data_IF_902303680580
#
_entry.id   IF_902303680580
#
_cell.length_a   1.000
_cell.length_b   1.000
_cell.length_c   1.000
_cell.angle_alpha   90.00
_cell.angle_beta   90.00
_cell.angle_gamma   90.00
#
_symmetry.space_group_name_H-M   'P 1'
#
loop_
_entity.id
_entity.type
_entity.pdbx_description
1 polymer ?
#
# COMPACT_ATOMS: atom_id res chain seq x y z
N UNK A 1 27.51 -89.06 131.89
CA UNK A 1 29.02 -89.40 131.92
C UNK A 1 29.47 -89.56 133.75
N UNK A 2 28.58 -90.02 134.55
CA UNK A 2 28.83 -88.93 135.25
C UNK A 2 29.27 -90.37 136.78
N UNK A 3 29.31 -91.62 136.14
CA UNK A 3 29.62 -92.82 136.91
C UNK A 3 30.96 -93.09 137.23
N UNK A 4 31.97 -92.50 136.60
CA UNK A 4 33.62 -92.82 135.98
C UNK A 4 34.30 -92.13 137.59
N UNK A 5 34.08 -91.22 137.76
CA UNK A 5 34.84 -90.29 138.34
C UNK A 5 34.56 -90.76 139.83
N UNK A 6 33.88 -91.42 140.44
CA UNK A 6 33.31 -91.58 141.84
C UNK A 6 34.06 -93.15 141.91
N UNK A 7 34.33 -94.15 141.11
CA UNK A 7 34.91 -95.02 141.05
C UNK A 7 36.73 -95.03 140.99
N UNK A 8 37.16 -94.05 140.28
CA UNK A 8 38.49 -93.45 140.61
C UNK A 8 38.79 -92.81 141.97
N UNK A 9 38.00 -92.17 142.81
CA UNK A 9 37.99 -91.21 144.01
C UNK A 9 38.34 -92.50 145.25
N UNK A 10 37.78 -93.96 144.86
CA UNK A 10 37.25 -94.63 145.66
C UNK A 10 38.85 -95.63 145.87
N UNK A 11 39.18 -95.95 144.67
CA UNK A 11 40.28 -96.66 144.29
C UNK A 11 41.49 -95.66 144.85
N UNK A 12 41.77 -94.68 144.80
CA UNK A 12 42.65 -93.24 145.46
C UNK A 12 42.82 -93.76 146.90
N UNK A 13 41.78 -93.37 147.38
CA UNK A 13 40.98 -93.34 148.65
C UNK A 13 42.04 -95.02 149.45
N UNK A 14 41.77 -96.24 149.11
CA UNK A 14 41.96 -97.42 148.91
C UNK A 14 43.49 -97.67 149.31
N UNK A 15 44.46 -97.01 147.71
CA UNK A 15 45.65 -97.43 147.69
C UNK A 15 46.28 -96.53 149.02
N UNK A 16 45.92 -95.01 149.05
CA UNK A 16 46.66 -94.57 150.01
C UNK A 16 46.46 -95.04 151.66
N UNK A 17 45.58 -95.42 151.87
CA UNK A 17 45.01 -96.40 153.15
C UNK A 17 46.06 -97.57 153.10
N UNK A 18 46.37 -98.49 152.40
CA UNK A 18 47.06 -99.43 152.13
C UNK A 18 48.69 -99.13 152.37
N UNK A 19 48.95 -98.08 151.68
CA UNK A 19 50.50 -97.55 151.55
C UNK A 19 50.92 -97.20 152.96
N UNK A 20 50.00 -96.57 153.82
CA UNK A 20 50.31 -95.20 154.86
C UNK A 20 50.22 -96.77 156.10
N UNK A 21 48.79 -97.28 155.98
CA UNK A 21 49.23 -99.23 157.30
C UNK A 21 50.54 -99.45 157.06
N UNK A 22 50.79 -100.25 155.56
CA UNK A 22 51.87 -101.04 155.52
C UNK A 22 53.31 -100.11 156.14
N UNK A 23 53.10 -99.10 155.61
CA UNK A 23 54.81 -97.75 156.07
C UNK A 23 54.43 -97.96 157.86
N UNK A 24 53.46 -97.44 158.50
CA UNK A 24 53.36 -97.56 160.25
C UNK A 24 53.61 -98.86 160.43
N UNK A 25 52.95 -100.10 159.66
CA UNK A 25 53.42 -101.02 161.00
C UNK A 25 54.92 -101.80 160.50
N UNK A 26 55.40 -101.42 159.23
CA UNK A 26 56.63 -102.28 159.54
C UNK A 26 57.87 -101.25 160.30
N UNK A 27 57.46 -100.17 160.89
CA UNK A 27 58.46 -99.22 162.03
C UNK A 27 58.31 -99.36 163.02
N UNK A 28 56.99 -98.95 163.42
CA UNK A 28 56.50 -99.33 164.86
C UNK A 28 55.42 -100.59 165.45
N UNK A 29 56.17 -101.55 166.13
CA UNK A 29 54.61 -102.41 166.06
C UNK A 29 53.55 -101.93 166.77
N UNK A 30 52.85 -100.87 166.87
CA UNK A 30 52.19 -100.67 167.74
C UNK A 30 50.83 -100.55 166.71
N UNK A 31 49.64 -101.34 165.76
CA UNK A 31 48.55 -101.19 165.73
C UNK A 31 47.56 -99.86 165.71
N UNK A 32 47.84 -99.33 166.26
CA UNK A 32 46.79 -98.38 166.90
C UNK A 32 47.16 -96.87 166.10
N UNK A 33 48.76 -96.46 166.55
CA UNK A 33 48.95 -95.41 165.65
C UNK A 33 48.91 -95.92 164.41
N UNK A 34 49.37 -96.92 163.74
CA UNK A 34 49.77 -97.07 161.98
C UNK A 34 47.50 -96.60 161.87
N UNK A 35 46.71 -97.15 162.68
CA UNK A 35 45.54 -96.74 161.69
C UNK A 35 44.96 -95.48 161.80
N UNK A 36 45.14 -94.57 163.15
CA UNK A 36 45.27 -93.39 162.90
C UNK A 36 45.89 -92.43 162.05
N UNK A 37 47.05 -92.86 161.52
CA UNK A 37 47.56 -92.02 159.99
C UNK A 37 47.13 -92.53 159.08
N UNK A 38 46.38 -93.76 158.74
CA UNK A 38 45.81 -94.23 157.51
C UNK A 38 44.37 -93.28 157.45
N UNK A 39 43.57 -93.03 158.58
CA UNK A 39 42.65 -92.61 158.58
C UNK A 39 42.59 -90.88 158.24
N UNK A 40 44.13 -90.29 158.52
CA UNK A 40 44.45 -89.00 158.51
C UNK A 40 44.72 -88.61 156.63
N UNK A 41 45.33 -89.94 156.20
CA UNK A 41 45.56 -90.06 155.09
C UNK A 41 44.65 -89.92 154.41
N UNK A 42 43.08 -90.95 154.13
CA UNK A 42 42.34 -90.74 153.70
C UNK A 42 41.37 -89.48 153.57
N UNK A 43 40.87 -89.05 154.39
CA UNK A 43 40.29 -87.82 154.61
C UNK A 43 40.79 -86.66 153.27
N UNK A 44 42.16 -86.81 154.08
CA UNK A 44 43.20 -86.05 153.16
C UNK A 44 43.48 -85.89 152.01
N UNK A 45 43.50 -87.15 151.27
CA UNK A 45 42.98 -87.38 149.67
C UNK A 45 41.77 -87.41 149.00
N UNK A 46 40.81 -87.73 150.05
CA UNK A 46 39.62 -87.14 150.04
C UNK A 46 39.31 -86.05 149.63
N UNK A 47 39.66 -85.02 150.48
CA UNK A 47 39.73 -83.41 150.38
C UNK A 47 40.63 -83.00 148.59
N UNK A 48 41.46 -83.49 148.57
CA UNK A 48 42.25 -82.88 148.09
C UNK A 48 41.59 -82.92 146.96
N UNK A 49 41.07 -84.30 146.10
CA UNK A 49 40.39 -84.74 145.08
C UNK A 49 39.08 -83.64 144.86
N UNK A 50 38.38 -83.28 145.63
CA UNK A 50 37.25 -82.53 145.48
C UNK A 50 37.65 -81.32 145.41
N UNK A 51 38.99 -80.47 145.74
CA UNK A 51 39.43 -79.17 145.46
C UNK A 51 40.05 -79.13 144.01
N UNK A 52 40.50 -80.55 143.74
CA UNK A 52 41.11 -80.63 142.07
C UNK A 52 39.91 -80.59 141.14
N UNK A 53 38.90 -81.55 141.28
CA UNK A 53 37.49 -81.55 140.77
C UNK A 53 36.63 -80.14 140.29
N UNK A 54 36.75 -79.34 141.60
CA UNK A 54 36.03 -77.93 141.70
C UNK A 54 37.17 -77.15 140.67
N UNK A 55 38.72 -77.50 140.74
CA UNK A 55 39.45 -76.63 139.74
C UNK A 55 39.21 -77.07 138.88
N UNK A 56 39.35 -78.28 137.91
CA UNK A 56 39.01 -78.60 136.81
C UNK A 56 37.76 -78.29 135.86
N UNK A 57 36.45 -78.32 136.80
CA UNK A 57 35.31 -77.56 136.42
C UNK A 57 35.66 -76.33 136.19
N UNK A 58 36.04 -75.34 136.92
CA UNK A 58 36.27 -73.74 136.34
C UNK A 58 37.52 -73.73 135.45
N UNK A 59 38.52 -74.82 135.24
CA UNK A 59 39.01 -74.44 134.13
C UNK A 59 38.48 -74.99 133.11
N UNK A 60 37.29 -76.05 132.88
CA UNK A 60 36.23 -76.61 131.93
C UNK A 60 35.44 -74.88 131.33
N UNK A 61 34.70 -74.62 132.12
CA UNK A 61 34.00 -73.15 132.30
C UNK A 61 34.98 -72.25 131.91
N UNK A 62 36.10 -72.03 132.32
CA UNK A 62 36.87 -70.73 131.45
C UNK A 62 36.87 -71.13 130.65
N UNK A 63 37.54 -72.65 129.32
CA UNK A 63 37.57 -72.83 128.35
C UNK A 63 35.48 -72.80 127.48
N UNK A 64 35.03 -73.46 127.83
CA UNK A 64 33.59 -73.11 127.52
C UNK A 64 33.50 -71.79 127.66
N UNK A 65 33.68 -70.96 128.14
CA UNK A 65 33.58 -69.12 128.58
C UNK A 65 34.08 -68.86 127.06
N UNK A 66 35.31 -68.89 126.50
CA UNK A 66 36.67 -68.59 125.43
C UNK A 66 35.80 -68.73 124.51
N UNK A 67 35.77 -70.46 124.28
CA UNK A 67 34.84 -70.78 123.18
C UNK A 67 33.39 -70.31 123.02
N UNK A 68 32.90 -70.23 124.06
CA UNK A 68 31.45 -69.35 123.69
C UNK A 68 31.72 -67.99 123.40
N UNK A 69 32.63 -67.55 123.98
CA UNK A 69 32.66 -66.09 123.21
C UNK A 69 33.71 -66.29 122.09
N UNK A 70 34.19 -67.09 121.84
CA UNK A 70 34.70 -66.78 120.31
C UNK A 70 33.81 -67.11 119.06
N UNK A 71 32.70 -68.35 119.59
CA UNK A 71 31.66 -68.58 119.04
C UNK A 71 30.78 -67.43 118.43
N UNK A 72 30.42 -66.73 119.34
CA UNK A 72 29.73 -65.06 119.52
C UNK A 72 30.54 -64.36 118.57
N UNK A 73 31.61 -64.19 118.61
CA UNK A 73 32.47 -63.10 117.83
C UNK A 73 32.47 -63.92 116.44
N UNK A 74 32.58 -64.96 116.07
CA UNK A 74 32.84 -65.63 114.66
C UNK A 74 30.90 -65.56 114.45
N UNK A 75 29.97 -65.56 115.22
CA UNK A 75 28.61 -65.48 114.49
C UNK A 75 28.66 -64.25 114.03
N UNK A 76 28.79 -62.78 115.08
CA UNK A 76 28.78 -61.45 114.68
C UNK A 76 29.95 -61.05 113.71
N UNK A 77 31.02 -61.59 113.60
CA UNK A 77 31.74 -61.29 112.00
C UNK A 77 30.70 -62.57 111.13
N UNK A 78 30.36 -63.11 111.01
CA UNK A 78 29.39 -64.13 109.74
C UNK A 78 28.43 -62.64 110.07
N UNK A 79 27.16 -62.23 110.59
CA UNK A 79 26.48 -61.73 110.07
C UNK A 79 26.72 -59.86 109.47
N UNK A 80 27.72 -59.83 110.04
CA UNK A 80 28.80 -58.24 109.65
C UNK A 80 29.05 -59.15 108.17
N UNK A 81 29.72 -59.86 107.89
CA UNK A 81 30.56 -60.02 106.45
C UNK A 81 28.71 -60.50 105.35
N UNK A 82 27.33 -60.95 105.88
CA UNK A 82 26.42 -61.48 105.24
C UNK A 82 25.80 -60.06 105.22
N UNK A 83 25.71 -58.95 105.67
CA UNK A 83 25.24 -57.76 105.80
C UNK A 83 26.10 -57.21 104.70
N UNK A 84 27.19 -57.13 104.51
CA UNK A 84 28.13 -56.67 103.68
C UNK A 84 28.08 -57.48 102.58
N UNK A 85 27.47 -58.80 102.02
CA UNK A 85 27.57 -59.32 100.78
C UNK A 85 26.40 -59.26 100.61
N UNK A 86 25.47 -58.92 101.13
CA UNK A 86 23.95 -58.52 101.07
C UNK A 86 23.53 -57.15 100.17
N UNK A 87 24.55 -56.06 100.85
CA UNK A 87 25.14 -54.55 100.64
C UNK A 87 25.62 -54.82 98.70
N UNK A 88 26.53 -55.32 98.66
CA UNK A 88 27.40 -55.86 97.68
C UNK A 88 26.81 -56.53 96.25
N UNK A 89 25.61 -57.51 96.73
CA UNK A 89 25.04 -58.25 95.65
C UNK A 89 23.40 -57.12 95.59
N UNK A 90 22.83 -56.28 96.14
CA UNK A 90 22.30 -54.95 96.11
C UNK A 90 23.52 -53.93 94.94
N UNK A 91 23.87 -54.30 95.38
CA UNK A 91 25.31 -52.78 94.46
C UNK A 91 25.23 -53.14 92.76
N UNK A 92 25.64 -54.91 92.96
CA UNK A 92 25.66 -55.42 91.66
C UNK A 92 24.28 -55.51 90.87
N UNK A 93 23.24 -55.47 91.98
CA UNK A 93 22.00 -55.60 90.89
C UNK A 93 22.09 -54.41 90.13
N UNK A 94 22.03 -52.96 91.21
CA UNK A 94 22.08 -51.60 90.58
C UNK A 94 22.64 -51.63 89.52
N UNK A 95 24.13 -51.96 89.71
CA UNK A 95 24.96 -51.64 87.87
C UNK A 95 24.55 -52.67 87.30
N UNK A 96 24.09 -53.67 87.35
CA UNK A 96 23.87 -55.05 85.87
C UNK A 96 22.10 -53.97 85.07
N UNK A 97 21.51 -53.38 86.11
CA UNK A 97 19.96 -52.87 85.64
C UNK A 97 21.13 -51.38 84.77
N UNK A 98 21.89 -50.75 85.69
CA UNK A 98 22.34 -49.36 84.71
C UNK A 98 22.93 -49.66 83.67
N UNK A 99 23.66 -50.93 83.80
CA UNK A 99 24.31 -51.31 82.39
C UNK A 99 23.65 -51.76 81.44
N UNK A 100 22.33 -52.22 81.52
CA UNK A 100 21.07 -52.55 80.98
C UNK A 100 20.47 -51.88 80.34
N UNK A 101 20.62 -50.14 81.02
CA UNK A 101 19.77 -49.20 80.70
C UNK A 101 20.82 -48.20 79.51
N UNK A 102 22.17 -48.47 79.68
CA UNK A 102 23.02 -47.79 78.70
C UNK A 102 22.80 -48.62 78.05
N UNK A 103 22.70 -50.06 77.84
CA UNK A 103 23.27 -50.85 76.67
C UNK A 103 21.48 -50.24 75.67
N UNK A 104 21.23 -50.51 76.26
CA UNK A 104 19.22 -50.05 75.51
C UNK A 104 19.90 -48.75 74.69
N UNK A 105 19.67 -47.92 75.42
CA UNK A 105 20.47 -46.32 75.17
C UNK A 105 21.20 -46.30 74.07
N UNK A 106 22.39 -47.37 74.19
CA UNK A 106 23.40 -46.87 73.32
C UNK A 106 22.77 -47.77 72.25
N UNK A 107 21.85 -49.35 72.24
CA UNK A 107 21.10 -49.96 70.93
C UNK A 107 20.14 -48.40 69.99
N UNK A 108 19.29 -48.15 70.71
CA UNK A 108 18.33 -46.91 70.16
C UNK A 108 19.45 -46.21 69.65
N UNK A 109 20.16 -45.20 69.84
CA UNK A 109 21.21 -44.38 69.23
C UNK A 109 21.99 -45.05 68.21
N UNK A 110 22.19 -45.63 68.31
CA UNK A 110 23.01 -46.58 67.01
C UNK A 110 21.92 -46.85 65.88
N UNK A 111 20.08 -47.34 66.08
CA UNK A 111 19.24 -47.67 65.01
C UNK A 111 19.01 -46.01 64.86
N UNK A 112 19.19 -44.83 65.76
CA UNK A 112 18.69 -43.56 65.04
C UNK A 112 19.59 -43.05 63.80
N UNK A 113 21.04 -43.20 64.78
CA UNK A 113 22.07 -42.54 63.59
C UNK A 113 21.81 -43.82 62.53
N UNK A 114 21.78 -45.23 62.46
CA UNK A 114 21.39 -45.44 61.27
C UNK A 114 20.57 -45.13 60.47
N UNK A 115 19.16 -44.83 60.96
CA UNK A 115 18.25 -44.43 59.97
C UNK A 115 18.37 -42.84 59.30
N UNK A 116 18.98 -41.69 60.20
CA UNK A 116 19.10 -41.01 59.69
C UNK A 116 20.32 -41.02 58.36
N UNK A 117 21.49 -41.79 58.32
CA UNK A 117 22.58 -42.02 57.57
C UNK A 117 22.14 -42.85 56.45
N UNK A 118 20.87 -43.37 56.81
CA UNK A 118 19.80 -43.67 55.41
C UNK A 118 19.25 -43.18 55.11
N UNK A 119 18.55 -42.21 55.46
CA UNK A 119 17.96 -41.04 55.23
C UNK A 119 18.90 -39.87 54.19
N UNK A 120 19.78 -39.43 54.44
CA UNK A 120 21.01 -39.30 54.22
C UNK A 120 21.14 -39.37 53.17
N UNK A 121 21.57 -40.68 53.08
CA UNK A 121 22.23 -41.76 51.90
C UNK A 121 20.77 -41.26 50.43
N UNK A 122 19.24 -41.44 50.60
CA UNK A 122 18.31 -41.14 49.58
C UNK A 122 18.12 -39.84 49.66
N UNK A 123 18.29 -38.16 50.34
CA UNK A 123 18.30 -36.95 50.21
C UNK A 123 19.66 -36.56 49.29
N UNK A 124 20.33 -37.38 49.07
CA UNK A 124 22.18 -37.27 48.39
C UNK A 124 21.71 -37.46 47.07
N UNK A 125 20.95 -38.46 46.79
CA UNK A 125 20.38 -39.59 45.71
C UNK A 125 19.72 -38.55 45.12
N UNK A 126 17.95 -38.28 46.14
CA UNK A 126 17.56 -37.39 45.19
C UNK A 126 17.94 -36.16 44.89
N UNK A 127 18.89 -35.55 45.37
CA UNK A 127 20.06 -33.78 44.72
C UNK A 127 20.50 -34.04 43.50
N UNK A 128 21.35 -35.63 43.73
CA UNK A 128 22.11 -35.64 42.11
C UNK A 128 20.81 -35.64 41.28
N UNK A 129 19.74 -36.68 41.27
CA UNK A 129 18.85 -36.67 40.74
C UNK A 129 17.82 -35.07 40.12
N UNK A 130 17.53 -34.78 41.04
CA UNK A 130 17.59 -33.21 40.78
C UNK A 130 18.46 -32.18 40.27
N UNK A 131 19.17 -32.40 40.35
CA UNK A 131 20.75 -31.60 39.84
C UNK A 131 21.06 -31.75 38.04
N UNK A 132 20.43 -33.69 37.42
CA UNK A 132 20.47 -34.03 36.56
C UNK A 132 19.26 -33.64 35.71
N UNK A 133 18.26 -33.22 36.33
CA UNK A 133 17.35 -32.63 35.77
C UNK A 133 17.49 -31.61 35.40
N UNK A 134 17.70 -30.39 36.18
CA UNK A 134 18.32 -29.14 35.83
C UNK A 134 19.02 -28.72 34.75
N UNK A 135 20.32 -29.72 34.86
CA UNK A 135 21.16 -29.50 34.00
C UNK A 135 20.47 -30.04 32.20
N UNK A 136 19.69 -30.88 32.08
CA UNK A 136 18.81 -31.86 30.99
C UNK A 136 17.96 -30.02 30.84
N UNK A 137 17.29 -29.20 31.65
CA UNK A 137 16.14 -28.46 31.28
C UNK A 137 17.03 -27.40 30.77
N UNK A 138 18.45 -27.18 31.50
CA UNK A 138 19.21 -26.28 31.02
C UNK A 138 19.58 -26.35 29.63
N UNK A 139 20.05 -27.03 29.33
CA UNK A 139 20.40 -27.68 27.75
C UNK A 139 19.21 -27.57 26.79
N UNK A 140 18.10 -28.17 26.86
CA UNK A 140 16.80 -28.16 26.30
C UNK A 140 16.63 -26.50 25.94
N UNK A 141 16.58 -25.11 27.03
CA UNK A 141 16.41 -23.92 27.37
C UNK A 141 17.30 -23.74 26.03
N UNK A 142 18.30 -24.40 26.42
CA UNK A 142 19.84 -23.73 25.53
C UNK A 142 19.54 -23.56 24.29
N UNK A 143 18.77 -24.97 23.18
CA UNK A 143 18.56 -25.60 22.20
C UNK A 143 17.40 -24.86 21.81
N UNK A 144 16.38 -24.84 22.55
CA UNK A 144 15.19 -23.49 22.04
C UNK A 144 15.61 -22.29 21.82
N UNK A 145 16.61 -21.81 22.47
CA UNK A 145 16.81 -20.07 22.45
C UNK A 145 17.83 -19.93 21.18
N UNK A 146 18.33 -21.47 20.60
CA UNK A 146 19.30 -21.78 18.80
C UNK A 146 18.15 -21.18 18.10
N UNK A 147 17.40 -22.30 18.48
CA UNK A 147 16.16 -22.37 17.30
C UNK A 147 15.09 -21.15 17.31
N UNK A 148 14.74 -20.65 18.60
CA UNK A 148 14.29 -19.49 18.18
C UNK A 148 15.20 -18.36 17.63
N UNK A 149 16.18 -17.88 17.74
CA UNK A 149 17.48 -17.53 16.85
C UNK A 149 17.44 -17.66 15.18
N UNK A 150 17.43 -18.71 14.93
CA UNK A 150 17.60 -19.31 13.37
C UNK A 150 16.23 -19.23 13.03
N UNK A 151 15.03 -19.46 14.11
CA UNK A 151 13.57 -19.12 13.05
C UNK A 151 13.55 -17.37 12.86
N UNK A 152 13.88 -16.53 13.92
CA UNK A 152 14.08 -15.03 13.69
C UNK A 152 14.55 -15.02 12.78
N UNK A 153 15.94 -15.14 12.41
CA UNK A 153 16.80 -14.69 11.17
C UNK A 153 16.01 -15.48 10.11
N UNK A 154 15.72 -16.77 9.78
CA UNK A 154 14.45 -17.14 8.85
C UNK A 154 13.55 -15.81 8.45
N UNK A 155 12.44 -15.48 9.45
CA UNK A 155 12.11 -14.97 9.34
C UNK A 155 11.98 -13.36 9.40
N UNK A 156 13.60 -12.60 9.18
CA UNK A 156 14.18 -11.45 8.95
C UNK A 156 14.27 -11.45 7.12
N UNK A 157 14.44 -13.20 7.03
CA UNK A 157 15.40 -12.99 5.57
C UNK A 157 13.80 -13.23 4.67
N UNK A 158 12.64 -14.22 4.76
CA UNK A 158 11.71 -14.07 4.53
C UNK A 158 10.88 -12.51 4.26
N UNK A 159 10.86 -11.59 5.66
CA UNK A 159 10.25 -10.28 5.49
C UNK A 159 11.34 -9.57 4.08
N UNK A 160 12.28 -10.12 4.43
CA UNK A 160 13.17 -8.43 3.31
C UNK A 160 12.78 -9.27 1.98
N UNK A 161 12.96 -10.51 1.88
CA UNK A 161 12.24 -11.01 0.26
C UNK A 161 10.61 -10.82 -0.56
N UNK A 162 9.97 -10.65 1.09
CA UNK A 162 8.69 -10.46 0.61
C UNK A 162 8.81 -8.76 0.40
N UNK A 163 9.51 -8.29 1.10
CA UNK A 163 9.25 -6.88 0.34
C UNK A 163 9.74 -6.81 -0.85
N UNK A 164 11.10 -7.39 -0.97
CA UNK A 164 11.45 -7.43 -2.80
C UNK A 164 10.65 -7.77 -3.56
N UNK A 165 9.91 -8.99 -3.68
CA UNK A 165 8.68 -9.75 -4.18
C UNK A 165 7.45 -8.14 -4.32
N UNK A 166 7.58 -7.88 -2.78
CA UNK A 166 6.53 -6.35 -3.45
C UNK A 166 6.62 -5.36 -4.34
N UNK A 167 7.92 -4.89 -4.26
CA UNK A 167 8.40 -3.97 -4.77
C UNK A 167 8.75 -4.02 -6.71
N UNK A 168 9.22 -5.35 -6.81
CA UNK A 168 8.85 -6.00 -8.04
C UNK A 168 7.60 -5.64 -9.16
N UNK A 169 6.35 -7.00 -7.82
CA UNK A 169 4.96 -6.47 -8.49
C UNK A 169 4.75 -5.15 -8.69
N UNK A 170 4.82 -4.12 -8.13
CA UNK A 170 4.63 -2.55 -7.66
C UNK A 170 5.08 -2.41 -9.22
N UNK A 171 6.60 -2.96 -9.42
CA UNK A 171 7.29 -1.70 -11.00
C UNK A 171 5.86 -3.44 -12.11
N UNK A 172 5.91 -4.05 -11.96
CA UNK A 172 5.36 -4.72 -13.04
C UNK A 172 4.01 -4.42 -13.28
N UNK A 173 3.54 -4.07 -11.69
CA UNK A 173 1.89 -3.32 -12.10
C UNK A 173 2.36 -2.00 -12.79
N UNK A 174 3.26 -1.15 -12.42
CA UNK A 174 3.47 -0.06 -13.67
C UNK A 174 3.83 0.02 -15.00
N UNK A 175 4.39 -1.10 -15.34
CA UNK A 175 4.90 -1.34 -16.34
C UNK A 175 3.69 -1.46 -17.38
N UNK A 176 2.93 -2.36 -16.63
CA UNK A 176 1.45 -3.57 -17.28
C UNK A 176 0.61 -1.77 -17.72
N UNK A 177 0.41 -1.47 -16.47
CA UNK A 177 -0.45 0.04 -16.46
C UNK A 177 0.62 1.15 -17.83
N UNK A 178 1.22 1.20 -18.14
CA UNK A 178 2.12 1.70 -18.92
C UNK A 178 1.52 1.29 -20.54
N UNK A 179 2.04 -0.09 -20.83
CA UNK A 179 1.68 -0.52 -21.92
C UNK A 179 0.31 -0.90 -22.29
N UNK A 180 -1.01 -0.65 -21.16
CA UNK A 180 -1.91 -0.36 -21.11
C UNK A 180 -2.47 0.69 -22.38
N UNK A 181 -1.77 1.70 -21.62
CA UNK A 181 -1.92 3.59 -21.90
C UNK A 181 -1.53 3.15 -23.36
N UNK A 182 -0.44 2.44 -23.89
CA UNK A 182 0.33 2.44 -24.85
C UNK A 182 -0.81 1.83 -25.64
N UNK A 183 -1.65 0.35 -25.36
CA UNK A 183 -2.54 -0.07 -26.32
C UNK A 183 -3.70 0.97 -26.51
N UNK A 184 -4.14 1.69 -25.73
CA UNK A 184 -5.22 2.84 -26.01
C UNK A 184 -5.02 3.38 -27.05
N UNK A 185 -3.69 4.58 -26.58
CA UNK A 185 -3.32 5.08 -28.14
C UNK A 185 -3.06 4.43 -29.10
N UNK A 186 -2.53 3.48 -29.53
CA UNK A 186 -2.64 2.79 -30.46
C UNK A 186 -3.52 2.39 -30.79
N UNK A 187 -4.60 1.94 -30.13
CA UNK A 187 -6.36 1.70 -30.29
C UNK A 187 -7.46 3.15 -30.98
N UNK A 188 -6.54 3.92 -30.53
CA UNK A 188 -7.18 4.87 -30.89
C UNK A 188 -6.90 5.58 -32.23
N UNK A 189 -5.52 6.20 -32.48
CA UNK A 189 -4.75 6.14 -33.86
C UNK A 189 -5.47 5.33 -34.57
N UNK A 190 -5.55 3.59 -35.01
CA UNK A 190 -6.06 3.30 -35.07
C UNK A 190 -7.47 2.96 -36.02
N UNK A 191 -8.47 3.10 -34.68
CA UNK A 191 -9.95 4.04 -35.38
C UNK A 191 -9.89 5.21 -36.22
N UNK A 192 -8.77 6.00 -35.48
CA UNK A 192 -8.85 7.52 -36.82
C UNK A 192 -8.40 7.01 -38.10
N UNK A 193 -7.44 6.11 -38.04
CA UNK A 193 -7.42 5.63 -39.91
C UNK A 193 -8.49 5.23 -40.16
N UNK A 194 -9.30 4.18 -39.49
CA UNK A 194 -10.13 3.64 -40.17
C UNK A 194 -11.47 4.55 -40.35
N UNK A 195 -11.61 5.18 -39.78
CA UNK A 195 -12.56 5.86 -39.77
C UNK A 195 -12.03 7.38 -41.65
N UNK A 196 -10.74 7.51 -41.41
CA UNK A 196 -10.26 8.31 -42.35
C UNK A 196 -10.22 7.96 -43.72
N UNK A 197 -9.99 6.06 -43.73
CA UNK A 197 -10.08 5.42 -45.01
C UNK A 197 -11.74 5.25 -45.29
N UNK A 198 -12.37 4.72 -44.35
CA UNK A 198 -14.19 5.08 -44.59
C UNK A 198 -14.64 6.17 -45.48
N UNK A 199 -13.97 7.20 -45.03
CA UNK A 199 -14.14 8.70 -45.82
C UNK A 199 -13.77 9.02 -47.20
N UNK A 200 -12.28 8.26 -47.23
CA UNK A 200 -11.73 8.06 -48.76
C UNK A 200 -12.41 7.05 -49.52
N UNK A 201 -12.68 6.15 -48.91
CA UNK A 201 -13.76 5.12 -49.92
C UNK A 201 -15.05 5.58 -50.26
N UNK A 202 -15.49 6.36 -49.71
CA UNK A 202 -16.71 7.39 -50.03
C UNK A 202 -16.59 8.06 -51.18
N UNK A 203 -15.49 9.46 -50.92
CA UNK A 203 -15.02 10.35 -51.94
C UNK A 203 -14.48 10.02 -53.27
N UNK A 204 -13.75 8.85 -53.04
CA UNK A 204 -13.30 8.04 -54.44
C UNK A 204 -14.19 7.75 -55.22
N UNK A 205 -15.92 7.15 -55.41
CA UNK A 205 -16.63 7.20 -55.99
C UNK A 205 -17.36 8.32 -56.34
N UNK A 206 -17.43 9.74 -55.48
CA UNK A 206 -17.83 10.88 -55.99
C UNK A 206 -17.39 11.56 -57.22
N UNK A 207 -15.56 11.40 -56.79
CA UNK A 207 -14.49 12.08 -57.98
C UNK A 207 -14.90 11.03 -58.97
N UNK A 208 -15.22 10.00 -59.16
CA UNK A 208 -15.61 9.04 -60.67
C UNK A 208 -16.52 9.72 -60.77
N UNK A 209 -17.71 9.81 -60.16
CA UNK A 209 -18.87 10.03 -60.79
C UNK A 209 -19.00 11.65 -61.32
N UNK A 210 -18.15 12.00 -60.49
CA UNK A 210 -18.02 14.05 -61.16
C UNK A 210 -17.27 13.73 -62.48
N UNK A 211 -15.48 12.83 -62.63
CA UNK A 211 -15.21 12.69 -63.18
C UNK A 211 -16.06 12.06 -64.71
N UNK A 212 -16.63 11.27 -64.78
CA UNK A 212 -17.90 10.81 -65.74
C UNK A 212 -18.68 11.79 -66.00
N UNK A 213 -19.12 12.56 -65.24
CA UNK A 213 -20.41 13.74 -65.41
C UNK A 213 -19.71 14.31 -66.65
N UNK A 214 -18.29 15.05 -66.43
CA UNK A 214 -17.11 16.31 -67.23
C UNK A 214 -17.26 15.58 -68.44
N UNK A 215 -16.65 13.81 -68.08
CA UNK A 215 -16.50 13.29 -69.66
C UNK A 215 -17.81 13.57 -70.37
N UNK A 216 -19.01 13.56 -70.44
CA UNK A 216 -19.91 13.61 -70.98
C UNK A 216 -20.44 14.94 -71.38
N UNK A 217 -19.91 15.94 -70.22
CA UNK A 217 -20.71 17.16 -70.79
C UNK A 217 -19.39 17.75 -71.68
N UNK A 218 -17.64 17.12 -71.86
CA UNK A 218 -17.14 17.44 -72.60
C UNK A 218 -17.56 16.73 -74.64
N UNK A 219 -18.19 15.49 -74.14
CA UNK A 219 -18.39 15.06 -75.40
C UNK A 219 -19.46 15.78 -76.02
N UNK A 220 -20.28 16.17 -75.17
CA UNK A 220 -21.92 17.04 -75.48
C UNK A 220 -20.76 18.38 -76.22
N UNK A 221 -19.78 19.51 -75.42
CA UNK A 221 -19.41 19.99 -76.27
C UNK A 221 -18.87 19.63 -77.96
N UNK A 222 -17.62 18.71 -77.49
CA UNK A 222 -17.17 18.41 -79.24
C UNK A 222 -18.19 18.00 -80.02
N UNK A 223 -19.64 17.50 -79.91
CA UNK A 223 -20.22 17.08 -80.31
C UNK A 223 -21.28 18.73 -81.19
N UNK A 224 -21.28 19.75 -80.34
CA UNK A 224 -21.99 20.92 -80.59
C UNK A 224 -20.55 21.27 -81.45
N UNK A 225 -19.47 21.49 -81.19
CA UNK A 225 -18.45 22.29 -82.11
C UNK A 225 -18.55 21.73 -83.45
N UNK A 226 -18.53 20.09 -83.60
CA UNK A 226 -18.83 19.29 -84.82
C UNK A 226 -19.94 20.01 -85.88
N UNK A 227 -21.06 20.03 -84.84
CA UNK A 227 -22.49 20.45 -85.52
C UNK A 227 -22.40 21.90 -86.34
N UNK A 228 -21.33 22.81 -85.42
CA UNK A 228 -21.09 24.41 -85.80
C UNK A 228 -20.13 24.31 -87.26
N UNK A 229 -19.29 23.60 -86.88
CA UNK A 229 -18.25 23.31 -88.32
C UNK A 229 -18.81 23.07 -89.03
N UNK A 230 -19.93 21.78 -89.30
CA UNK A 230 -20.43 21.09 -90.57
C UNK A 230 -21.43 22.31 -91.12
N UNK A 231 -22.13 23.12 -89.94
CA UNK A 231 -23.32 24.35 -90.14
C UNK A 231 -21.90 25.26 -91.18
N UNK A 232 -21.04 25.36 -90.78
CA UNK A 232 -19.96 26.38 -91.28
C UNK A 232 -19.39 26.34 -92.33
N UNK A 233 -19.68 24.62 -93.13
CA UNK A 233 -18.77 24.20 -94.41
C UNK A 233 -20.14 24.57 -95.14
N UNK A 234 -21.33 24.03 -94.66
CA UNK A 234 -22.41 24.23 -95.21
C UNK A 234 -22.82 25.91 -95.63
N UNK A 235 -22.42 27.12 -94.99
CA UNK A 235 -22.84 28.10 -95.06
C UNK A 235 -21.47 28.65 -96.27
N UNK A 236 -20.56 28.52 -95.61
CA UNK A 236 -19.35 28.70 -96.86
C UNK A 236 -19.53 28.66 -97.99
N UNK A 237 -20.23 27.06 -98.10
CA UNK A 237 -20.60 26.94 -99.86
C UNK A 237 -21.50 27.67 -100.07
N UNK A 238 -22.65 27.80 -99.65
CA UNK A 238 -23.48 29.04 -100.10
C UNK A 238 -23.03 30.45 -99.88
N UNK A 239 -21.74 30.59 -99.37
CA UNK A 239 -21.28 32.03 -99.64
C UNK A 239 -20.38 32.02 -100.92
N UNK A 240 -19.53 30.82 -101.23
CA UNK A 240 -19.02 30.67 -102.41
C UNK A 240 -20.21 30.87 -103.89
N UNK A 241 -21.32 30.23 -103.49
CA UNK A 241 -22.28 30.01 -104.72
C UNK A 241 -22.60 31.18 -104.83
N UNK A 242 -23.16 32.05 -103.85
CA UNK A 242 -23.34 33.48 -103.83
C UNK A 242 -22.45 34.45 -104.45
N UNK A 243 -21.20 34.73 -104.04
CA UNK A 243 -19.74 34.87 -105.04
C UNK A 243 -19.77 34.84 -106.43
N UNK A 244 -19.83 33.25 -106.98
CA UNK A 244 -20.23 32.83 -107.94
C UNK A 244 -21.28 33.92 -108.81
N UNK A 245 -22.65 33.63 -108.43
CA UNK A 245 -23.59 34.71 -108.80
C UNK A 245 -23.19 35.81 -108.97
N UNK A 246 -22.83 36.45 -108.27
CA UNK A 246 -22.28 37.86 -108.10
C UNK A 246 -21.51 38.16 -109.17
N UNK A 247 -20.53 37.57 -109.29
CA UNK A 247 -19.30 37.38 -110.46
C UNK A 247 -20.23 36.93 -111.96
N UNK A 248 -20.99 36.36 -111.86
CA UNK A 248 -21.44 36.20 -112.87
C UNK A 248 -22.64 37.56 -113.43
N UNK A 249 -23.24 37.96 -112.10
CA UNK A 249 -24.15 39.25 -112.70
C UNK A 249 -23.23 40.76 -112.95
N UNK A 250 -22.10 40.70 -112.10
CA UNK A 250 -21.01 41.58 -112.74
C UNK A 250 -20.33 41.61 -113.79
N UNK A 251 -20.26 40.21 -114.31
CA UNK A 251 -19.83 40.19 -116.08
C UNK A 251 -20.96 40.11 -116.71
N UNK A 252 -21.93 40.42 -116.97
CA UNK A 252 -23.23 41.06 -117.15
C UNK A 252 -23.48 42.39 -117.29
N UNK A 253 -23.11 42.69 -115.95
CA UNK A 253 -23.50 44.37 -116.23
C UNK A 253 -22.15 45.17 -117.17
N UNK A 254 -20.93 44.10 -116.61
CA UNK A 254 -19.79 44.76 -118.05
C UNK A 254 -20.22 44.78 -118.84
N UNK A 255 -20.88 43.82 -119.42
CA UNK A 255 -21.18 43.52 -121.03
C UNK A 255 -21.83 44.56 -121.23
N UNK A 256 -23.45 44.49 -120.95
CA UNK A 256 -24.33 45.55 -120.81
C UNK A 256 -23.92 47.38 -120.91
N UNK A 257 -22.68 47.37 -119.64
CA UNK A 257 -22.17 48.75 -119.92
C UNK A 257 -21.41 49.19 -121.29
N UNK A 258 -20.57 47.68 -121.95
CA UNK A 258 -20.04 48.05 -123.31
C UNK A 258 -21.18 47.96 -124.33
N UNK A 259 -22.07 47.43 -124.27
CA UNK A 259 -23.14 47.39 -125.12
C UNK A 259 -23.69 49.02 -125.18
N UNK A 260 -24.29 49.44 -123.74
CA UNK A 260 -24.56 50.93 -123.60
C UNK A 260 -23.43 51.96 -124.27
N UNK A 261 -21.99 51.66 -124.33
CA UNK A 261 -21.02 52.23 -124.54
C UNK A 261 -21.09 52.68 -126.35
N UNK A 262 -21.26 51.19 -127.09
CA UNK A 262 -21.46 51.35 -128.35
C UNK A 262 -22.66 52.12 -129.25
N UNK A 263 -23.80 52.06 -127.80
CA UNK A 263 -24.57 52.59 -128.04
C UNK A 263 -24.47 54.08 -128.13
N UNK A 264 -24.22 54.85 -127.32
CA UNK A 264 -23.60 56.12 -126.96
C UNK A 264 -22.77 56.83 -127.89
N UNK A 265 -21.59 55.49 -128.61
CA UNK A 265 -21.15 56.01 -129.80
C UNK A 265 -21.67 55.97 -131.07
N UNK A 266 -22.61 55.28 -130.95
CA UNK A 266 -23.35 55.21 -132.51
C UNK A 266 -24.26 56.47 -132.12
N UNK A 267 -24.80 57.06 -131.09
CA UNK A 267 -25.56 58.38 -130.94
C UNK A 267 -24.57 59.38 -131.40
N UNK A 268 -23.67 59.65 -130.69
CA UNK A 268 -22.22 60.43 -131.05
C UNK A 268 -22.36 60.71 -132.17
N UNK A 269 -22.08 59.69 -133.20
CA UNK A 269 -22.01 59.88 -134.87
C UNK A 269 -23.23 60.17 -135.48
N UNK A 270 -24.04 60.06 -134.79
CA UNK A 270 -25.70 60.19 -135.19
C UNK A 270 -25.94 61.64 -135.08
N UNK A 271 -25.39 62.28 -133.77
CA UNK A 271 -25.24 63.71 -133.33
C UNK A 271 -23.85 64.57 -134.59
N UNK A 272 -23.09 63.96 -134.45
CA UNK A 272 -21.90 65.03 -135.45
C UNK A 272 -22.59 65.00 -136.80
N UNK A 273 -23.46 63.68 -137.17
CA UNK A 273 -23.99 63.80 -138.61
C UNK A 273 -25.38 64.85 -138.32
N UNK A 274 -26.21 65.04 -137.07
CA UNK A 274 -27.24 66.27 -137.29
C UNK A 274 -26.47 67.45 -137.02
N UNK A 275 -25.55 67.77 -136.45
CA UNK A 275 -24.93 68.74 -136.30
C UNK A 275 -24.50 69.44 -137.80
N UNK A 276 -23.62 68.27 -138.59
CA UNK A 276 -23.49 68.64 -139.84
C UNK A 276 -24.60 68.95 -141.08
N UNK A 277 -25.80 68.23 -140.13
CA UNK A 277 -26.91 68.75 -141.28
C UNK A 277 -27.32 69.97 -141.25
N UNK A 278 -27.33 70.62 -139.59
CA UNK A 278 -27.64 71.63 -139.17
C UNK A 278 -26.79 72.71 -139.34
N UNK A 279 -25.69 72.56 -139.63
CA UNK A 279 -24.80 73.84 -140.60
C UNK A 279 -25.18 73.83 -141.93
N UNK A 280 -25.19 72.62 -142.90
CA UNK A 280 -25.48 72.75 -144.08
C UNK A 280 -27.13 73.85 -143.87
N UNK A 281 -27.94 73.51 -143.05
CA UNK A 281 -29.38 74.20 -142.84
C UNK A 281 -28.78 75.46 -142.57
N UNK A 282 -27.84 75.71 -141.78
CA UNK A 282 -27.73 77.46 -141.10
C UNK A 282 -27.29 77.70 -142.70
N UNK A 283 -25.85 77.05 -143.15
CA UNK A 283 -25.25 77.65 -144.68
C UNK A 283 -26.49 78.54 -145.68
N UNK A 284 -27.51 77.46 -145.85
CA UNK A 284 -28.93 77.55 -147.23
C UNK A 284 -29.44 78.70 -146.52
N UNK A 285 -29.97 79.12 -144.90
CA UNK A 285 -30.81 80.34 -144.31
C UNK A 285 -29.92 81.87 -144.55
N UNK A 286 -29.25 81.68 -144.90
CA UNK A 286 -28.01 83.08 -145.08
C UNK A 286 -28.40 83.83 -146.71
N UNK A 287 -28.80 83.66 -147.30
CA UNK A 287 -29.15 84.10 -148.85
C UNK A 287 -30.19 84.61 -149.08
N UNK A 288 -31.34 84.43 -148.52
CA UNK A 288 -32.66 85.13 -148.68
C UNK A 288 -33.68 86.26 -147.46
N UNK A 289 -33.84 86.91 -148.08
CA UNK A 289 -34.79 88.06 -147.55
C UNK A 289 -35.63 88.44 -146.20
N UNK A 290 -35.49 89.07 -145.08
CA UNK A 290 -36.08 90.07 -144.91
C UNK A 290 -37.90 89.49 -144.38
N UNK A 291 -38.55 89.22 -143.30
CA UNK A 291 -39.91 90.14 -142.70
C UNK A 291 -40.07 89.29 -141.18
N UNK A 292 -40.47 89.53 -140.24
CA UNK A 292 -41.51 89.41 -139.50
C UNK A 292 -41.89 88.39 -138.61
N UNK A 293 -42.52 87.96 -137.22
CA UNK A 293 -41.61 87.67 -136.22
C UNK A 293 -42.51 86.39 -135.14
N UNK A 294 -41.84 87.04 -133.94
CA UNK A 294 -43.15 85.98 -132.75
C UNK A 294 -43.06 84.48 -132.32
N UNK A 295 -43.03 84.07 -132.03
CA UNK A 295 -43.55 84.28 -130.16
C UNK A 295 -42.85 83.03 -129.30
N UNK A 296 -42.48 82.76 -128.23
CA UNK A 296 -42.87 82.14 -126.96
C UNK A 296 -42.73 81.17 -126.52
N UNK A 297 -42.33 80.93 -125.12
CA UNK A 297 -42.24 79.54 -124.61
C UNK A 297 -40.99 79.56 -123.58
N UNK A 298 -41.81 79.99 -121.94
CA UNK A 298 -40.84 80.21 -121.23
C UNK A 298 -41.63 78.68 -120.08
N UNK A 299 -41.24 78.51 -119.06
CA UNK A 299 -41.82 78.40 -117.93
C UNK A 299 -42.25 76.15 -117.38
N UNK A 300 -41.44 76.14 -116.27
CA UNK A 300 -41.65 76.41 -115.10
C UNK A 300 -40.83 74.57 -114.56
N UNK A 301 -39.79 75.33 -113.29
CA UNK A 301 -40.07 75.07 -111.57
C UNK A 301 -40.01 73.42 -111.32
N UNK A 302 -39.44 73.77 -109.82
CA UNK A 302 -39.58 73.47 -108.47
C UNK A 302 -39.89 72.21 -107.91
N UNK A 303 -38.89 71.71 -106.98
CA UNK A 303 -39.47 72.10 -105.65
C UNK A 303 -38.43 70.77 -105.09
N UNK A 304 -37.35 71.36 -103.78
CA UNK A 304 -37.89 72.12 -102.47
C UNK A 304 -38.22 71.14 -101.56
N UNK A 305 -38.04 70.48 -100.50
CA UNK A 305 -37.01 71.21 -99.17
C UNK A 305 -36.98 70.04 -98.66
N UNK A 306 -36.20 69.80 -97.28
CA UNK A 306 -36.37 70.32 -96.09
C UNK A 306 -35.21 69.71 -95.43
N UNK A 307 -34.40 70.66 -94.39
CA UNK A 307 -33.66 70.67 -93.30
C UNK A 307 -33.60 70.00 -92.18
N UNK A 308 -32.98 69.58 -91.41
CA UNK A 308 -32.73 70.07 -89.66
C UNK A 308 -31.69 68.34 -89.11
N UNK A 309 -30.78 68.61 -88.65
CA UNK A 309 -29.92 68.40 -87.77
C UNK A 309 -31.00 68.54 -86.35
N UNK A 310 -30.60 68.03 -85.39
CA UNK A 310 -29.31 68.03 -84.19
C UNK A 310 -29.25 66.95 -83.25
N UNK A 311 -27.97 67.28 -83.18
CA UNK A 311 -27.29 66.59 -81.84
C UNK A 311 -28.03 65.47 -80.61
N UNK A 312 -26.97 64.81 -80.20
CA UNK A 312 -26.46 64.30 -78.48
C UNK A 312 -27.50 64.37 -77.75
N UNK A 313 -27.06 63.44 -77.00
CA UNK A 313 -26.74 63.59 -74.97
C UNK A 313 -26.29 62.50 -74.66
N UNK A 314 -25.06 62.83 -74.28
CA UNK A 314 -24.01 62.35 -72.83
C UNK A 314 -23.85 61.08 -72.69
N UNK A 315 -22.17 61.16 -72.36
CA UNK A 315 -21.47 60.22 -71.59
C UNK A 315 -21.55 59.98 -69.84
N UNK A 316 -20.96 59.22 -69.35
CA UNK A 316 -20.59 58.92 -68.53
C UNK A 316 -20.75 59.40 -67.41
N UNK A 317 -21.48 58.43 -66.17
CA UNK A 317 -20.42 58.50 -64.70
C UNK A 317 -20.10 57.31 -64.15
N UNK A 318 -18.56 57.06 -64.05
CA UNK A 318 -17.80 56.41 -62.65
C UNK A 318 -17.57 57.39 -61.74
N UNK A 319 -17.94 56.32 -60.66
CA UNK A 319 -16.94 56.60 -59.30
C UNK A 319 -17.45 57.64 -57.51
N UNK A 320 -17.95 56.78 -56.64
CA UNK A 320 -18.35 57.14 -55.27
C UNK A 320 -18.59 56.33 -54.48
N UNK A 321 -17.52 56.25 -54.13
CA UNK A 321 -17.46 55.43 -52.79
C UNK A 321 -17.81 56.30 -51.68
N UNK A 322 -18.68 56.02 -50.17
CA UNK A 322 -18.21 56.86 -49.20
C UNK A 322 -19.30 55.63 -48.21
N UNK A 323 -18.30 55.36 -46.96
CA UNK A 323 -18.16 55.49 -45.90
C UNK A 323 -19.17 55.20 -44.71
N UNK A 324 -19.30 54.50 -43.67
CA UNK A 324 -20.12 54.06 -42.42
C UNK A 324 -19.69 54.45 -41.10
N UNK A 325 -20.57 55.17 -40.59
CA UNK A 325 -19.91 56.23 -39.58
C UNK A 325 -19.25 55.46 -38.15
N UNK A 326 -18.16 55.93 -37.13
CA UNK A 326 -18.09 55.12 -36.05
C UNK A 326 -19.10 55.18 -34.69
N UNK A 327 -20.20 55.81 -35.15
CA UNK A 327 -20.90 56.14 -34.30
C UNK A 327 -21.87 54.93 -33.49
N UNK A 328 -21.95 54.23 -34.75
CA UNK A 328 -23.36 53.62 -34.43
C UNK A 328 -22.46 51.71 -33.52
N UNK A 329 -21.52 51.69 -33.66
CA UNK A 329 -20.30 50.96 -33.23
C UNK A 329 -20.54 50.74 -31.49
N UNK A 330 -20.71 51.74 -30.99
CA UNK A 330 -20.78 51.90 -29.21
C UNK A 330 -22.38 51.28 -28.82
N UNK A 331 -23.58 51.51 -29.34
CA UNK A 331 -24.54 50.51 -28.84
C UNK A 331 -24.76 49.16 -29.39
N UNK A 332 -24.23 48.71 -29.70
CA UNK A 332 -23.91 47.51 -30.39
C UNK A 332 -23.46 46.79 -29.19
N UNK A 333 -22.44 47.16 -28.46
CA UNK A 333 -21.68 46.68 -27.38
C UNK A 333 -22.33 46.95 -25.56
N UNK A 334 -23.41 47.83 -25.80
CA UNK A 334 -24.04 47.80 -24.47
C UNK A 334 -24.90 46.85 -24.49
N UNK A 335 -25.82 46.69 -25.89
CA UNK A 335 -27.01 45.62 -25.83
C UNK A 335 -26.24 43.81 -25.70
N UNK A 336 -24.46 44.21 -26.10
CA UNK A 336 -24.15 42.44 -26.24
C UNK A 336 -24.14 42.51 -23.96
N UNK A 337 -23.69 43.56 -23.12
CA UNK A 337 -23.52 43.29 -21.82
C UNK A 337 -24.73 43.18 -21.24
N UNK A 338 -25.76 43.89 -21.59
CA UNK A 338 -27.41 43.53 -21.50
C UNK A 338 -27.80 42.37 -22.04
N UNK A 339 -27.12 41.20 -22.52
CA UNK A 339 -27.95 40.01 -23.11
C UNK A 339 -27.21 39.15 -22.53
N UNK A 340 -25.89 39.24 -21.74
CA UNK A 340 -25.12 38.36 -21.17
C UNK A 340 -25.52 38.45 -19.75
N UNK A 341 -26.18 36.96 -19.31
CA UNK A 341 -26.00 35.85 -18.09
C UNK A 341 -25.41 36.74 -17.14
N UNK A 342 -25.81 36.43 -15.95
CA UNK A 342 -24.50 36.83 -14.72
C UNK A 342 -23.20 35.57 -14.93
N UNK A 343 -23.65 34.50 -14.87
CA UNK A 343 -22.08 33.59 -15.17
C UNK A 343 -21.90 33.85 -16.47
N UNK A 344 -22.30 34.56 -17.50
CA UNK A 344 -21.30 34.58 -18.87
C UNK A 344 -20.18 36.23 -18.49
N UNK A 345 -21.01 36.98 -17.74
CA UNK A 345 -20.61 38.32 -17.49
C UNK A 345 -19.39 38.29 -16.72
N UNK A 346 -19.72 37.45 -15.54
CA UNK A 346 -18.42 36.86 -14.56
C UNK A 346 -17.33 36.06 -15.15
N UNK A 347 -17.28 35.42 -16.13
CA UNK A 347 -16.89 34.56 -17.10
C UNK A 347 -15.57 35.79 -18.34
N UNK A 348 -16.28 36.78 -18.86
CA UNK A 348 -16.07 37.80 -19.77
C UNK A 348 -15.32 38.46 -18.18
N UNK A 349 -15.50 38.78 -17.34
CA UNK A 349 -14.67 40.08 -16.32
C UNK A 349 -13.58 38.98 -16.17
N UNK A 350 -13.45 37.71 -15.71
CA UNK A 350 -12.31 36.69 -15.23
C UNK A 350 -10.96 36.22 -16.45
N UNK A 351 -11.58 36.73 -17.62
CA UNK A 351 -10.97 36.76 -18.78
C UNK A 351 -10.18 38.00 -19.05
N UNK A 352 -10.53 39.53 -18.61
CA UNK A 352 -10.16 40.62 -18.60
C UNK A 352 -8.99 40.86 -17.65
N UNK A 353 -9.09 39.96 -16.44
CA UNK A 353 -8.51 40.18 -15.14
C UNK A 353 -7.50 39.62 -14.58
N UNK A 354 -7.12 37.89 -14.88
CA UNK A 354 -6.68 37.01 -14.77
C UNK A 354 -5.82 36.99 -16.45
N UNK A 355 -4.26 36.44 -15.61
CA UNK A 355 -3.11 36.22 -16.57
C UNK A 355 -3.95 34.68 -16.56
N UNK A 356 -4.32 33.95 -15.94
CA UNK A 356 -4.89 32.33 -15.93
C UNK A 356 -6.30 32.33 -15.97
N UNK A 357 -7.63 32.22 -16.49
CA UNK A 357 -8.71 32.82 -16.34
C UNK A 357 -9.43 31.41 -16.09
N UNK A 358 -8.94 30.04 -16.13
CA UNK A 358 -9.05 28.67 -16.19
C UNK A 358 -10.06 28.02 -14.79
N UNK A 359 -9.11 28.64 -13.84
CA UNK A 359 -9.32 28.03 -12.10
C UNK A 359 -10.69 28.73 -11.81
N UNK A 360 -11.15 30.20 -12.33
CA UNK A 360 -12.29 30.71 -11.69
C UNK A 360 -13.24 30.39 -12.64
N UNK A 361 -12.79 30.34 -14.34
CA UNK A 361 -14.16 29.99 -15.15
C UNK A 361 -14.94 28.28 -14.71
N UNK A 362 -13.75 27.60 -14.58
CA UNK A 362 -13.90 26.53 -14.21
C UNK A 362 -15.03 26.28 -12.81
N UNK A 363 -14.86 27.03 -12.11
CA UNK A 363 -15.54 27.23 -10.53
C UNK A 363 -17.38 27.81 -11.35
N UNK A 364 -16.62 28.69 -11.81
CA UNK A 364 -18.09 29.57 -12.14
C UNK A 364 -19.11 28.42 -13.19
N UNK A 365 -18.30 27.76 -13.84
CA UNK A 365 -19.00 26.80 -14.62
C UNK A 365 -19.61 25.35 -13.43
N UNK A 366 -19.38 25.35 -13.28
CA UNK A 366 -19.22 24.10 -11.92
C UNK A 366 -20.68 24.56 -10.99
N UNK A 367 -20.16 25.92 -10.41
CA UNK A 367 -21.71 26.48 -9.70
C UNK A 367 -23.03 27.02 -10.45
N UNK A 368 -22.85 26.62 -12.44
CA UNK A 368 -24.17 27.23 -12.55
C UNK A 368 -24.47 25.74 -13.61
N UNK A 369 -23.76 24.54 -13.18
CA UNK A 369 -23.81 22.97 -13.95
C UNK A 369 -23.50 23.20 -15.60
N UNK A 370 -23.02 24.05 -15.53
CA UNK A 370 -22.36 23.82 -17.42
C UNK A 370 -21.22 23.55 -17.38
N UNK A 371 -20.56 23.42 -18.57
CA UNK A 371 -18.95 23.35 -18.52
C UNK A 371 -18.30 24.75 -19.22
N UNK A 372 -16.90 24.78 -19.05
CA UNK A 372 -16.26 25.63 -19.21
C UNK A 372 -16.51 26.44 -20.52
N UNK A 373 -16.00 25.51 -21.27
CA UNK A 373 -16.17 25.73 -23.03
C UNK A 373 -17.10 26.42 -23.35
N UNK A 374 -18.38 25.53 -22.88
CA UNK A 374 -19.62 26.12 -23.22
C UNK A 374 -20.09 27.62 -22.78
N UNK A 375 -19.67 27.75 -21.45
CA UNK A 375 -19.72 29.52 -21.21
C UNK A 375 -18.70 30.21 -22.11
N UNK A 376 -17.80 29.88 -22.89
CA UNK A 376 -17.15 30.34 -23.63
C UNK A 376 -17.56 30.79 -24.82
N UNK A 377 -18.29 29.55 -25.75
CA UNK A 377 -18.91 29.44 -26.90
C UNK A 377 -20.12 29.61 -26.66
N UNK A 378 -20.47 29.98 -25.77
CA UNK A 378 -21.93 31.04 -25.80
C UNK A 378 -21.59 32.40 -25.60
N UNK A 379 -20.54 32.82 -24.81
CA UNK A 379 -20.19 34.37 -25.18
C UNK A 379 -19.52 34.79 -26.65
N UNK A 380 -19.05 33.61 -26.81
CA UNK A 380 -18.65 34.13 -28.55
C UNK A 380 -20.20 33.78 -29.33
N UNK A 381 -21.34 32.74 -29.16
CA UNK A 381 -22.44 33.04 -29.84
C UNK A 381 -23.10 34.58 -29.68
N UNK A 382 -23.18 34.73 -28.60
CA UNK A 382 -23.91 35.86 -28.25
C UNK A 382 -22.94 37.41 -28.84
N UNK A 383 -21.99 37.23 -28.98
CA UNK A 383 -21.24 38.30 -29.66
C UNK A 383 -20.84 38.21 -30.94
N UNK A 384 -21.07 37.14 -31.55
CA UNK A 384 -21.35 36.86 -33.46
C UNK A 384 -22.56 36.98 -33.36
N UNK A 385 -23.82 36.88 -32.62
CA UNK A 385 -25.52 37.52 -32.79
C UNK A 385 -25.79 38.79 -32.77
N UNK A 386 -25.10 39.57 -31.67
CA UNK A 386 -24.90 40.96 -31.20
C UNK A 386 -24.00 42.04 -31.92
N UNK A 387 -23.21 41.45 -32.11
CA UNK A 387 -21.76 42.44 -32.92
C UNK A 387 -21.14 41.85 -34.76
N UNK A 388 -21.82 40.91 -34.54
CA UNK A 388 -20.83 40.00 -35.73
C UNK A 388 -19.69 39.64 -35.65
N UNK A 389 -19.05 39.84 -34.71
CA UNK A 389 -17.74 39.17 -34.44
C UNK A 389 -17.58 38.11 -33.22
N UNK A 390 -16.44 36.98 -33.40
CA UNK A 390 -16.23 36.42 -32.13
C UNK A 390 -15.10 37.45 -31.18
N UNK A 391 -15.06 37.14 -29.77
CA UNK A 391 -14.35 38.13 -29.16
C UNK A 391 -13.46 37.66 -28.45
N UNK A 392 -13.18 36.40 -28.05
CA UNK A 392 -12.88 35.32 -27.17
C UNK A 392 -12.12 34.16 -28.09
N UNK A 393 -10.78 33.96 -28.50
CA UNK A 393 -10.13 32.93 -29.16
C UNK A 393 -10.02 31.87 -28.25
N UNK A 394 -10.20 30.77 -28.76
CA UNK A 394 -10.68 29.22 -28.38
C UNK A 394 -9.68 28.54 -28.48
N UNK A 395 -8.56 28.46 -29.74
CA UNK A 395 -7.74 28.26 -29.84
C UNK A 395 -6.19 28.27 -29.21
N UNK A 396 -6.47 29.28 -28.61
CA UNK A 396 -5.36 29.30 -27.72
C UNK A 396 -5.29 27.97 -26.46
N UNK A 397 -4.31 27.74 -25.78
CA UNK A 397 -4.06 27.19 -25.00
C UNK A 397 -5.15 27.35 -23.47
N UNK A 398 -5.00 28.78 -23.22
CA UNK A 398 -5.87 30.01 -22.52
C UNK A 398 -6.88 30.63 -23.18
N UNK A 399 -8.32 30.77 -22.84
CA UNK A 399 -9.07 31.72 -23.21
C UNK A 399 -9.09 33.00 -23.48
N UNK A 400 -8.55 34.10 -24.21
CA UNK A 400 -7.95 35.09 -25.07
C UNK A 400 -8.45 36.04 -25.40
N UNK A 401 -9.42 37.29 -24.94
CA UNK A 401 -9.79 38.28 -25.37
C UNK A 401 -8.89 38.91 -27.03
N UNK A 402 -9.13 38.78 -27.95
CA UNK A 402 -8.84 39.84 -29.44
C UNK A 402 -8.24 41.05 -28.56
N UNK A 403 -6.64 41.64 -28.40
CA UNK A 403 -6.39 42.52 -28.34
C UNK A 403 -7.17 43.65 -28.60
N UNK A 404 -7.63 43.95 -29.92
CA UNK A 404 -8.61 44.90 -30.41
C UNK A 404 -9.77 44.98 -29.63
N UNK A 405 -10.48 44.39 -28.73
CA UNK A 405 -11.66 44.53 -28.07
C UNK A 405 -11.71 44.81 -26.49
N UNK A 406 -9.50 44.74 -25.99
CA UNK A 406 -9.74 44.43 -25.23
C UNK A 406 -10.37 45.74 -24.14
N UNK A 407 -9.49 46.90 -24.85
CA UNK A 407 -9.84 48.00 -24.40
C UNK A 407 -10.92 48.70 -24.11
N UNK A 408 -11.99 48.34 -25.04
CA UNK A 408 -13.63 48.59 -25.20
C UNK A 408 -14.67 47.67 -23.97
N UNK A 409 -13.82 46.31 -24.07
CA UNK A 409 -14.58 45.74 -23.18
C UNK A 409 -14.43 46.09 -21.57
N UNK A 410 -13.02 46.45 -21.39
CA UNK A 410 -12.77 47.38 -20.17
C UNK A 410 -13.78 48.33 -19.43
N UNK A 411 -13.47 49.44 -20.92
CA UNK A 411 -14.28 50.56 -20.44
C UNK A 411 -15.73 50.24 -20.12
N UNK A 412 -16.41 49.56 -20.96
CA UNK A 412 -17.80 49.00 -20.81
C UNK A 412 -18.01 48.38 -19.44
N UNK A 413 -17.49 47.52 -19.10
CA UNK A 413 -17.34 46.60 -17.80
C UNK A 413 -17.29 47.70 -16.61
N UNK A 414 -16.41 48.54 -16.84
CA UNK A 414 -16.47 49.55 -15.66
C UNK A 414 -17.63 50.33 -15.85
N UNK A 415 -18.12 51.06 -16.68
CA UNK A 415 -19.28 51.51 -16.95
C UNK A 415 -20.84 50.70 -15.99
N UNK A 416 -21.01 49.81 -16.45
CA UNK A 416 -21.78 48.64 -16.21
C UNK A 416 -21.90 48.67 -14.84
N UNK A 417 -20.48 48.46 -14.20
CA UNK A 417 -20.22 48.40 -12.75
C UNK A 417 -20.57 49.30 -12.00
N UNK A 418 -20.46 50.95 -12.43
CA UNK A 418 -20.45 52.14 -11.82
C UNK A 418 -22.56 51.98 -11.78
N UNK A 419 -22.94 51.55 -13.19
CA UNK A 419 -24.64 51.91 -13.00
C UNK A 419 -25.33 50.91 -12.03
N UNK A 420 -24.33 49.33 -12.25
CA UNK A 420 -24.95 48.43 -10.68
C UNK A 420 -25.06 49.30 -9.94
N UNK A 421 -23.79 49.57 -9.30
CA UNK A 421 -23.87 49.91 -8.02
C UNK A 421 -24.56 51.62 -7.54
N UNK A 422 -24.91 52.56 -8.61
CA UNK A 422 -26.11 53.47 -8.32
C UNK A 422 -27.16 52.86 -8.38
N UNK A 423 -27.66 51.93 -8.99
CA UNK A 423 -28.94 51.03 -8.61
C UNK A 423 -29.87 50.15 -7.55
N UNK A 424 -28.64 49.95 -6.78
CA UNK A 424 -29.30 49.06 -5.30
C UNK A 424 -28.64 49.87 -4.18
#
# INVERSE_FOLDING_TARGET
>A
MQSRTTENRISLALISFISSFGLSCLFHWNINQAFSNAIIAVIATYAAVLIVDKRHRNQEMLVLDSLNYRIKELEGLKHHFLGEVHQLENHHHLLLQESNKLQNQVAECRNTRDSLNRELSTYSGQKKQLEASINRIQVEIENLERSKAELNKNFSNLSLEKRRLESNTNTLRIETNQLQSIIHKLSEEKTEIENNLVLLERLKPSLEEKLYELRVDIQELESQVNYQSDLLLVKNTEYDNVLLKFNEIQQQTIHQETEFQKIKDQINLLEIERDTLQNQVWELIQQEEINFPEESGIVNQNQKDTDVFPFSDFMLTIDGTIERSENELLDEWFDLIETLTSPQFQALESILEEQNPYPRIKKIAEDNITMPNILIDSINEQAQETIGEIIIDTNADLPLIYPEYRFKLQQLIETHQKNMTQNG
#
